data_IF_772450705033
#
_entry.id   IF_772450705033
#
_cell.length_a   1.000
_cell.length_b   1.000
_cell.length_c   1.000
_cell.angle_alpha   90.00
_cell.angle_beta   90.00
_cell.angle_gamma   90.00
#
_symmetry.space_group_name_H-M   'P 1'
#
loop_
_entity.id
_entity.type
_entity.pdbx_description
1 polymer ?
#
# COMPACT_ATOMS: atom_id res chain seq x y z
N UNK A 1 -27.00 -1.19 11.12
CA UNK A 1 -26.15 -0.07 11.78
C UNK A 1 -25.35 0.34 11.40
N UNK A 2 -25.34 1.48 10.41
CA UNK A 2 -25.06 2.19 9.16
C UNK A 2 -23.81 3.06 10.48
N UNK A 3 -22.40 2.86 9.98
CA UNK A 3 -21.77 3.40 10.95
C UNK A 3 -21.44 4.82 10.07
N UNK A 4 -21.68 5.54 10.62
CA UNK A 4 -21.54 7.07 9.96
C UNK A 4 -20.35 7.71 10.08
N UNK A 5 -19.72 7.50 8.40
CA UNK A 5 -18.29 8.22 8.42
C UNK A 5 -18.16 8.88 8.65
N UNK A 6 -16.96 9.80 9.46
CA UNK A 6 -16.09 10.41 10.03
C UNK A 6 -15.70 11.11 9.25
N UNK A 7 -15.87 12.03 9.17
CA UNK A 7 -15.09 12.58 7.44
C UNK A 7 -14.58 13.65 8.68
N UNK A 8 -12.74 13.82 8.20
CA UNK A 8 -11.39 14.58 8.95
C UNK A 8 -11.66 15.47 8.11
N UNK A 9 -12.05 16.53 8.78
CA UNK A 9 -11.71 18.13 8.28
C UNK A 9 -9.93 18.52 7.76
N UNK A 10 -9.10 17.85 8.42
CA UNK A 10 -7.82 17.83 7.90
C UNK A 10 -6.98 15.89 7.70
N UNK A 11 -6.57 16.16 7.15
CA UNK A 11 -5.82 15.10 6.28
C UNK A 11 -5.13 15.22 5.23
N UNK A 12 -3.94 14.56 5.07
CA UNK A 12 -2.73 14.84 3.50
C UNK A 12 -2.72 13.97 3.10
N UNK A 13 -3.41 13.76 2.00
CA UNK A 13 -3.11 12.81 0.95
C UNK A 13 -2.32 12.92 0.15
N UNK A 14 -1.61 11.86 -0.11
CA UNK A 14 0.07 11.72 -1.18
C UNK A 14 -0.55 10.69 -2.41
N UNK A 15 -1.23 10.82 -3.64
CA UNK A 15 -1.61 9.76 -4.66
C UNK A 15 0.10 9.83 -5.39
N UNK A 16 0.46 8.70 -5.62
CA UNK A 16 1.44 8.41 -6.35
C UNK A 16 0.90 7.45 -7.50
N UNK A 17 1.11 7.38 -8.81
CA UNK A 17 0.91 6.51 -9.95
C UNK A 17 1.76 6.83 -11.27
N UNK A 18 1.75 5.80 -11.96
CA UNK A 18 2.49 5.84 -12.94
C UNK A 18 1.90 6.46 -14.38
N UNK A 19 0.54 6.54 -14.46
CA UNK A 19 -0.42 6.85 -15.09
C UNK A 19 -0.36 8.73 -14.39
N UNK A 20 -1.23 9.56 -15.41
CA UNK A 20 -1.53 11.06 -14.96
C UNK A 20 -2.53 10.61 -14.27
N UNK A 21 -2.88 11.75 -13.31
CA UNK A 21 -3.78 11.53 -12.16
C UNK A 21 -4.53 13.12 -12.97
N UNK A 22 -5.72 13.25 -12.81
CA UNK A 22 -6.23 14.78 -12.85
C UNK A 22 -6.11 15.44 -11.51
N UNK A 23 -6.24 16.70 -11.64
CA UNK A 23 -6.00 17.08 -9.92
C UNK A 23 -7.02 16.85 -9.46
N UNK A 24 -7.22 16.60 -8.44
CA UNK A 24 -8.43 16.39 -6.76
C UNK A 24 -8.60 17.27 -5.69
N UNK A 25 -8.72 18.36 -5.55
CA UNK A 25 -9.10 19.05 -3.84
C UNK A 25 -8.42 18.29 -2.69
N UNK A 26 -7.60 18.75 -2.43
CA UNK A 26 -7.41 18.55 -0.93
C UNK A 26 -6.34 17.30 -0.96
N UNK A 27 -6.06 16.97 -2.48
CA UNK A 27 -5.17 15.13 -2.73
C UNK A 27 -3.96 15.94 -3.25
N UNK A 28 -2.44 16.02 -2.75
CA UNK A 28 -1.20 16.13 -3.34
C UNK A 28 -1.05 15.17 -3.98
N UNK A 29 0.04 15.08 -5.67
CA UNK A 29 0.02 14.06 -6.43
C UNK A 29 1.09 13.99 -6.62
N UNK A 30 2.13 12.81 -7.15
CA UNK A 30 2.88 12.57 -7.85
C UNK A 30 2.40 11.92 -9.13
N UNK A 31 2.59 12.22 -10.36
CA UNK A 31 1.80 11.50 -10.88
C UNK A 31 3.02 11.27 -12.49
N UNK A 32 2.95 10.34 -13.09
CA UNK A 32 3.99 9.36 -13.79
C UNK A 32 4.82 9.20 -13.25
N UNK A 33 5.14 8.64 -12.02
CA UNK A 33 5.75 8.54 -10.68
C UNK A 33 6.10 7.27 -10.74
N UNK A 34 6.79 5.81 -10.95
CA UNK A 34 7.15 5.12 -10.62
C UNK A 34 7.88 4.72 -9.55
N UNK A 35 6.89 4.29 -8.05
CA UNK A 35 7.06 4.14 -7.19
C UNK A 35 8.49 3.21 -6.62
N UNK A 36 8.79 2.03 -8.00
CA UNK A 36 10.02 1.26 -8.15
C UNK A 36 11.65 2.20 -8.00
N UNK A 37 11.17 3.44 -8.57
CA UNK A 37 12.17 4.81 -8.90
C UNK A 37 12.73 5.15 -7.51
N UNK A 38 13.99 4.98 -7.01
CA UNK A 38 14.26 5.91 -5.97
C UNK A 38 14.15 6.84 -5.36
N UNK A 39 13.95 7.73 -7.16
CA UNK A 39 14.17 9.36 -6.94
C UNK A 39 12.47 9.76 -6.85
N UNK A 40 11.37 8.68 -6.59
CA UNK A 40 9.99 8.75 -6.61
C UNK A 40 9.95 8.84 -5.26
N UNK A 41 10.66 7.68 -4.56
CA UNK A 41 10.43 7.56 -3.07
C UNK A 41 11.83 8.36 -1.92
N UNK A 42 12.75 9.20 -2.75
CA UNK A 42 12.76 10.11 -2.25
C UNK A 42 11.87 11.51 -2.21
N UNK A 43 10.94 11.78 -3.16
CA UNK A 43 9.61 12.49 -3.76
C UNK A 43 8.65 12.50 -2.47
N UNK A 44 8.68 11.14 -2.55
CA UNK A 44 7.33 10.77 -1.10
C UNK A 44 7.94 11.18 0.16
N UNK A 45 9.21 10.90 0.81
CA UNK A 45 9.24 11.62 1.66
C UNK A 45 9.41 13.52 1.74
N UNK A 46 9.81 13.74 0.87
CA UNK A 46 10.12 14.75 0.60
C UNK A 46 8.65 15.54 0.88
N UNK A 47 7.80 15.46 -0.04
CA UNK A 47 6.31 15.71 0.45
C UNK A 47 5.80 15.69 1.41
N UNK A 48 5.82 13.96 2.38
CA UNK A 48 5.40 14.50 3.50
C UNK A 48 5.92 15.23 4.30
N UNK A 49 6.89 16.05 4.31
CA UNK A 49 7.64 16.85 5.13
C UNK A 49 7.57 16.28 6.57
N UNK A 50 8.17 15.40 6.94
CA UNK A 50 8.69 14.65 8.05
C UNK A 50 6.81 13.85 8.89
N UNK A 51 5.61 14.08 7.97
CA UNK A 51 4.51 14.03 8.42
C UNK A 51 4.31 12.19 9.05
N UNK A 52 4.05 12.00 10.27
CA UNK A 52 3.89 10.34 10.10
C UNK A 52 2.86 9.86 9.38
N UNK A 53 3.20 8.85 8.52
CA UNK A 53 1.81 8.40 7.79
C UNK A 53 1.15 7.10 8.55
N UNK A 54 -0.23 7.79 8.52
CA UNK A 54 -1.51 7.02 9.13
C UNK A 54 -1.77 5.85 8.36
N UNK A 55 -1.58 5.47 7.03
CA UNK A 55 -2.19 4.82 6.70
C UNK A 55 -1.96 4.41 5.02
N UNK A 56 -1.15 3.33 4.43
CA UNK A 56 -1.10 2.87 3.04
C UNK A 56 -2.05 2.52 2.56
N UNK A 57 -2.15 2.88 1.98
CA UNK A 57 -3.08 1.85 0.40
C UNK A 57 -2.21 1.34 -0.54
N UNK A 58 -2.26 -0.02 -1.36
CA UNK A 58 -1.92 0.23 -2.43
C UNK A 58 -2.86 -0.71 -3.19
N UNK A 59 -3.27 -0.30 -4.52
CA UNK A 59 -4.08 -0.92 -5.43
C UNK A 59 -3.41 -1.19 -6.72
N UNK A 60 -1.91 -1.26 -6.60
CA UNK A 60 -1.07 -1.10 -7.93
C UNK A 60 -1.24 -2.98 -8.57
N UNK A 61 -1.24 -3.12 -9.61
CA UNK A 61 -1.04 -4.51 -9.96
C UNK A 61 -0.21 -3.97 -11.78
N UNK A 62 0.64 -4.95 -12.19
CA UNK A 62 1.42 -4.94 -13.26
C UNK A 62 0.02 -5.30 -14.12
N UNK A 63 0.69 -4.78 -15.43
CA UNK A 63 0.19 -5.38 -16.71
C UNK A 63 0.21 -6.74 -16.80
N UNK A 64 -0.48 -7.69 -17.27
CA UNK A 64 -0.39 -8.78 -17.34
C UNK A 64 0.33 -9.34 -18.71
N UNK A 65 1.26 -10.27 -18.21
CA UNK A 65 1.65 -10.95 -19.20
C UNK A 65 1.73 -11.94 -19.96
N UNK A 66 0.54 -12.57 -19.37
CA UNK A 66 -0.54 -14.12 -19.52
C UNK A 66 -0.07 -15.11 -18.68
N UNK A 67 1.50 -15.17 -17.77
CA UNK A 67 2.19 -15.88 -17.20
C UNK A 67 1.73 -15.68 -15.78
N UNK A 68 0.94 -17.06 -14.76
CA UNK A 68 -0.02 -16.52 -13.95
C UNK A 68 1.42 -16.40 -12.78
N UNK A 69 2.38 -17.00 -12.59
CA UNK A 69 3.42 -17.07 -12.15
C UNK A 69 4.43 -15.86 -12.13
N UNK A 70 4.74 -15.45 -13.22
CA UNK A 70 5.53 -14.19 -13.71
C UNK A 70 4.35 -13.00 -13.26
N UNK A 71 3.64 -12.72 -13.78
CA UNK A 71 2.11 -11.79 -13.36
C UNK A 71 2.23 -11.62 -11.53
N UNK A 72 2.33 -13.08 -10.64
CA UNK A 72 2.23 -13.30 -9.88
C UNK A 72 3.36 -12.55 -8.80
N UNK A 73 4.82 -12.73 -9.21
CA UNK A 73 6.03 -12.20 -8.73
C UNK A 73 5.84 -10.83 -8.81
N UNK A 74 5.48 -10.07 -9.75
CA UNK A 74 5.10 -8.45 -10.32
C UNK A 74 4.52 -8.06 -9.69
N UNK A 75 3.24 -8.72 -9.02
CA UNK A 75 2.75 -8.31 -8.32
C UNK A 75 3.02 -8.28 -6.31
N UNK A 76 3.83 -9.17 -6.17
CA UNK A 76 4.23 -9.38 -4.58
C UNK A 76 5.70 -8.44 -4.72
N UNK A 77 6.21 -8.10 -5.93
CA UNK A 77 7.42 -7.60 -6.14
C UNK A 77 7.17 -5.97 -5.74
N UNK A 78 5.58 -5.66 -6.27
CA UNK A 78 5.27 -3.81 -6.10
C UNK A 78 5.16 -3.92 -4.39
N UNK A 79 4.14 -4.91 -3.84
CA UNK A 79 4.10 -5.20 -2.65
C UNK A 79 4.96 -5.03 -1.51
N UNK A 80 6.18 -5.29 -1.69
CA UNK A 80 7.34 -5.47 -1.11
C UNK A 80 7.85 -4.15 -1.53
N UNK A 81 7.73 -3.31 -2.58
CA UNK A 81 8.43 -1.82 -2.58
C UNK A 81 7.70 -1.23 -2.04
N UNK A 82 6.37 -1.13 -1.30
CA UNK A 82 5.58 -0.35 -0.53
C UNK A 82 5.55 -0.80 0.61
N UNK A 83 6.10 -2.17 1.15
CA UNK A 83 6.28 -2.24 2.95
C UNK A 83 7.91 -1.91 3.05
N UNK A 84 8.67 -2.10 2.22
CA UNK A 84 10.46 -1.44 2.15
C UNK A 84 10.03 0.43 2.32
N UNK A 85 9.32 0.97 2.16
CA UNK A 85 9.06 2.52 2.48
C UNK A 85 8.75 2.73 3.82
N UNK A 86 8.53 1.65 4.17
CA UNK A 86 8.17 1.85 6.17
C UNK A 86 9.61 0.68 6.69
N UNK A 87 9.43 -0.31 6.57
CA UNK A 87 10.75 -1.27 6.98
C UNK A 87 12.15 -1.09 6.78
N UNK A 88 12.73 -0.42 5.68
CA UNK A 88 13.98 -0.61 5.30
C UNK A 88 14.53 1.00 5.74
N UNK A 89 16.01 0.92 6.91
CA UNK A 89 15.94 1.95 7.35
C UNK A 89 17.80 2.27 6.85
N UNK A 90 16.75 3.07 5.60
CA UNK A 90 17.72 3.93 4.42
C UNK A 90 16.93 5.52 4.39
N UNK A 91 17.31 6.34 3.48
CA UNK A 91 17.27 7.64 3.63
C UNK A 91 15.94 8.28 2.82
N UNK A 92 14.85 6.58 2.41
CA UNK A 92 13.13 6.73 2.00
C UNK A 92 12.44 6.25 3.13
N UNK A 93 12.83 5.77 4.12
CA UNK A 93 12.08 5.65 5.15
C UNK A 93 11.29 6.19 5.51
N UNK A 94 9.60 6.00 5.44
CA UNK A 94 8.76 6.90 5.80
C UNK A 94 8.62 7.07 7.63
N UNK A 95 8.57 8.00 8.08
CA UNK A 95 7.91 8.14 9.97
C UNK A 95 6.38 7.32 9.42
N UNK A 96 6.28 6.88 10.52
CA UNK A 96 5.09 5.92 10.47
C UNK A 96 4.45 6.44 11.79
N UNK A 97 2.74 6.40 11.71
CA UNK A 97 2.05 6.74 13.49
C UNK A 97 2.46 5.10 13.77
N UNK A 98 2.35 5.22 15.15
CA UNK A 98 1.63 4.13 16.05
C UNK A 98 0.16 3.36 15.34
N UNK A 99 -0.40 4.10 15.05
CA UNK A 99 -1.56 3.17 14.48
C UNK A 99 -1.79 2.74 13.06
N UNK A 100 -0.29 2.94 12.51
CA UNK A 100 -0.18 2.80 10.94
C UNK A 100 -1.10 1.50 10.36
N UNK A 101 -2.21 1.76 9.32
CA UNK A 101 -2.74 0.79 8.65
C UNK A 101 -2.25 0.78 6.88
N UNK A 102 -2.06 -0.64 6.80
CA UNK A 102 -1.70 -1.13 5.56
C UNK A 102 -2.24 -1.87 5.08
N UNK A 103 -2.74 -1.42 3.57
CA UNK A 103 -3.48 -2.02 2.89
C UNK A 103 -2.83 -2.23 1.52
N UNK A 104 -2.66 -3.56 1.05
CA UNK A 104 -2.13 -3.97 -0.28
C UNK A 104 -2.77 -5.08 -1.42
N UNK A 105 -3.09 -4.57 -2.44
CA UNK A 105 -3.59 -6.16 -3.38
C UNK A 105 -2.85 -6.73 -3.89
N UNK A 106 -3.14 -8.01 -3.79
CA UNK A 106 -2.58 -9.07 -4.24
C UNK A 106 -3.26 -9.92 -5.30
N UNK A 107 -2.78 -11.02 -5.83
CA UNK A 107 -3.10 -12.00 -6.14
C UNK A 107 -3.29 -13.28 -5.87
N UNK A 108 -3.80 -13.76 -5.36
CA UNK A 108 -3.63 -15.62 -5.07
C UNK A 108 -2.17 -16.09 -5.94
N UNK A 109 -1.57 -16.91 -5.34
CA UNK A 109 -0.31 -17.79 -5.77
C UNK A 109 0.89 -17.69 -4.86
N UNK A 110 1.84 -18.62 -5.46
CA UNK A 110 2.53 -19.06 -4.24
C UNK A 110 3.44 -18.46 -3.26
N UNK A 111 3.90 -17.07 -3.82
CA UNK A 111 4.66 -15.73 -2.28
C UNK A 111 3.39 -15.43 -2.05
N UNK A 112 1.90 -15.72 -2.19
CA UNK A 112 1.28 -14.89 -0.86
C UNK A 112 1.65 -15.31 0.45
N UNK A 113 1.71 -16.25 0.89
CA UNK A 113 1.97 -16.66 2.52
C UNK A 113 3.66 -15.89 2.93
N UNK A 114 4.61 -16.39 2.04
CA UNK A 114 5.78 -15.45 2.82
C UNK A 114 5.35 -13.76 2.70
N UNK A 115 4.85 -13.15 1.79
CA UNK A 115 4.60 -11.60 2.03
C UNK A 115 3.87 -11.47 3.14
N UNK A 116 2.70 -12.60 3.21
CA UNK A 116 1.76 -11.96 4.77
C UNK A 116 2.97 -12.04 6.06
N UNK A 117 3.54 -12.76 6.21
CA UNK A 117 4.45 -13.22 7.29
C UNK A 117 5.35 -12.44 7.06
N UNK A 118 6.13 -11.37 6.11
CA UNK A 118 6.74 -10.48 6.23
C UNK A 118 5.82 -9.34 6.81
N UNK A 119 4.55 -8.95 5.98
CA UNK A 119 3.77 -8.02 6.82
C UNK A 119 3.52 -7.96 7.86
N UNK A 120 3.01 -9.50 8.68
CA UNK A 120 2.89 -9.89 10.01
C UNK A 120 3.84 -9.74 10.76
N UNK A 121 5.19 -9.81 10.97
CA UNK A 121 6.34 -9.20 11.17
C UNK A 121 6.74 -7.66 11.41
N UNK A 122 5.76 -7.07 10.55
CA UNK A 122 6.21 -5.87 11.18
C UNK A 122 5.09 -5.05 11.61
N UNK A 123 3.72 -5.22 11.66
CA UNK A 123 2.77 -5.26 11.98
C UNK A 123 2.32 -5.96 13.31
N UNK A 124 2.23 -6.65 13.68
CA UNK A 124 1.95 -8.22 15.25
C UNK A 124 0.51 -8.54 14.40
N UNK A 125 0.03 -8.24 13.30
CA UNK A 125 -1.01 -9.34 12.45
C UNK A 125 -1.29 -8.47 11.45
N UNK A 126 -1.59 -9.81 10.73
CA UNK A 126 -2.34 -9.79 9.20
C UNK A 126 -3.16 -10.33 9.09
N UNK A 127 -4.17 -10.22 7.69
CA UNK A 127 -5.19 -10.51 7.71
C UNK A 127 -5.32 -10.70 5.86
N UNK A 128 -5.64 -11.82 5.21
CA UNK A 128 -5.98 -11.42 3.75
C UNK A 128 -7.35 -11.17 3.80
N UNK A 129 -7.99 -10.55 2.91
CA UNK A 129 -9.23 -9.65 2.82
C UNK A 129 -9.73 -10.19 1.62
N UNK A 130 -10.65 -10.59 0.91
CA UNK A 130 -11.81 -11.01 0.19
C UNK A 130 -12.41 -9.75 -0.14
N UNK A 131 -12.60 -8.58 -0.73
CA UNK A 131 -13.61 -7.55 -1.17
C UNK A 131 -15.14 -8.24 -1.59
N UNK A 132 -16.25 -7.94 -0.70
CA UNK A 132 -17.90 -8.27 -0.94
C UNK A 132 -17.58 -7.56 -2.46
N UNK A 133 -17.04 -6.38 -2.76
CA UNK A 133 -17.26 -6.01 -4.41
C UNK A 133 -16.35 -6.85 -5.43
N UNK A 134 -15.62 -8.06 -5.02
CA UNK A 134 -14.78 -8.52 -6.04
C UNK A 134 -15.86 -9.38 -6.64
N UNK A 135 -15.75 -9.35 -8.00
CA UNK A 135 -16.29 -10.39 -8.40
C UNK A 135 -16.18 -12.08 -8.05
N UNK A 136 -17.06 -12.56 -8.30
CA UNK A 136 -16.91 -14.50 -7.74
C UNK A 136 -15.61 -14.96 -8.38
N UNK A 137 -15.20 -14.32 -9.73
CA UNK A 137 -14.05 -15.22 -10.52
C UNK A 137 -12.71 -14.05 -10.01
N UNK A 138 -12.90 -13.32 -9.65
CA UNK A 138 -11.66 -12.44 -9.10
C UNK A 138 -10.61 -12.98 -8.78
N UNK A 139 -9.30 -13.37 -8.92
CA UNK A 139 -7.95 -14.02 -7.77
C UNK A 139 -7.64 -12.71 -7.07
N UNK A 140 -8.62 -11.73 -6.87
CA UNK A 140 -8.03 -10.09 -6.44
C UNK A 140 -8.15 -10.57 -4.57
N UNK A 141 -7.21 -10.76 -3.98
CA UNK A 141 -7.32 -10.40 -2.31
C UNK A 141 -6.33 -8.93 -1.99
N UNK A 142 -6.84 -8.66 -0.93
CA UNK A 142 -6.14 -7.95 0.02
C UNK A 142 -5.08 -8.08 1.21
N UNK A 143 -4.00 -8.02 1.13
CA UNK A 143 -3.23 -7.89 2.58
C UNK A 143 -3.63 -6.89 3.46
N UNK A 144 -3.98 -7.04 4.33
CA UNK A 144 -4.69 -6.18 5.88
C UNK A 144 -3.76 -5.94 6.74
N UNK A 145 -3.11 -5.25 7.22
CA UNK A 145 -2.60 -5.19 8.62
C UNK A 145 -2.82 -3.65 9.43
N UNK A 146 -2.77 -3.83 10.58
CA UNK A 146 -2.67 -2.46 11.47
C UNK A 146 -1.71 -2.80 12.79
N UNK A 147 -1.19 -2.04 13.19
CA UNK A 147 -0.24 -1.65 14.50
C UNK A 147 -1.52 -2.06 15.54
N UNK A 148 -1.25 -2.99 16.21
CA UNK A 148 -1.99 -3.03 17.60
C UNK A 148 -1.16 -1.85 18.67
N UNK A 149 -1.84 -1.19 19.21
CA UNK A 149 -1.83 -0.33 19.92
C UNK A 149 -1.85 -1.34 21.25
N UNK A 150 -0.99 -2.20 22.42
CA UNK A 150 -0.96 -2.95 23.15
C UNK A 150 -1.53 -1.83 24.36
N UNK A 151 -2.37 -1.42 24.83
CA UNK A 151 -3.29 -0.75 25.76
C UNK A 151 -2.62 -1.71 26.98
#
# INVERSE_FOLDING_TARGET
MQEKLKIFRRGYVLGVDLQAMQPLGGVDFLSKADIQNPAVQRAISQRLKDRPVDCIISDMAPSPTGSRTIDHERIIGLCHTVLKLISDDNETKLKTSDNLAFLCKIWDGHLKKQFTNDVESLFGNCRVVKPDASRSDSAEFYVFARKSVRS
#
